data_IF_804069510829
#
_entry.id   IF_804069510829
#
_cell.length_a   1.000
_cell.length_b   1.000
_cell.length_c   1.000
_cell.angle_alpha   90.00
_cell.angle_beta   90.00
_cell.angle_gamma   90.00
#
_symmetry.space_group_name_H-M   'P 1'
#
loop_
_entity.id
_entity.type
_entity.pdbx_description
1 polymer ?
#
# COMPACT_ATOMS: atom_id res chain seq x y z
N UNK A 1 5.36 -13.32 14.07
CA UNK A 1 5.82 -12.19 13.15
C UNK A 1 5.15 -12.12 12.06
N UNK A 2 3.79 -11.32 12.07
CA UNK A 2 3.14 -10.71 11.33
C UNK A 2 4.09 -10.83 9.96
N UNK A 3 3.39 -11.49 8.87
CA UNK A 3 4.35 -11.79 7.85
C UNK A 3 3.67 -10.42 6.47
N UNK A 4 2.46 -10.15 6.82
CA UNK A 4 1.82 -8.97 5.76
C UNK A 4 1.52 -8.59 6.82
N UNK A 5 1.27 -6.74 6.00
CA UNK A 5 0.50 -5.69 6.41
C UNK A 5 -0.69 -5.99 6.22
N UNK A 6 -1.59 -5.29 7.03
CA UNK A 6 -2.93 -4.91 6.98
C UNK A 6 -3.27 -4.26 5.26
N UNK A 7 -3.81 -5.25 4.41
CA UNK A 7 -4.64 -4.75 3.32
C UNK A 7 -5.86 -3.57 3.64
N UNK A 8 -5.98 -2.96 2.55
CA UNK A 8 -6.80 -1.77 2.82
C UNK A 8 -6.84 -0.84 3.50
N UNK A 9 -5.38 -0.65 4.67
CA UNK A 9 -5.61 0.58 5.08
C UNK A 9 -5.63 1.56 4.50
N UNK A 10 -5.01 2.05 3.17
CA UNK A 10 -4.74 3.07 2.14
C UNK A 10 -6.31 3.96 2.60
N UNK A 11 -7.27 3.20 2.64
CA UNK A 11 -9.06 4.00 2.53
C UNK A 11 -9.06 4.90 3.73
N UNK A 12 -8.11 4.87 5.02
CA UNK A 12 -8.06 5.67 6.19
C UNK A 12 -7.50 7.01 5.92
N UNK A 13 -6.76 7.03 4.93
CA UNK A 13 -5.39 8.04 4.81
C UNK A 13 -6.18 9.19 4.06
N UNK A 14 -5.79 10.12 4.90
CA UNK A 14 -6.65 11.44 4.12
C UNK A 14 -6.28 11.78 2.62
N UNK A 15 -4.92 11.31 2.32
CA UNK A 15 -4.33 11.18 0.87
C UNK A 15 -5.35 10.47 -0.05
N UNK A 16 -5.77 9.38 0.09
CA UNK A 16 -6.71 8.48 -0.21
C UNK A 16 -8.16 9.80 -0.50
N UNK A 17 -8.86 10.18 0.64
CA UNK A 17 -9.88 10.88 0.69
C UNK A 17 -9.99 11.84 -0.45
N UNK A 18 -8.86 12.57 0.07
CA UNK A 18 -8.60 13.88 -1.24
C UNK A 18 -8.32 13.68 -2.48
N UNK A 19 -7.93 12.93 -2.72
CA UNK A 19 -7.61 11.59 -3.96
C UNK A 19 -8.95 11.63 -4.91
N UNK A 20 -10.06 11.09 -4.06
CA UNK A 20 -10.89 10.73 -4.90
C UNK A 20 -12.02 12.48 -4.55
N UNK A 21 -11.69 13.09 -3.67
CA UNK A 21 -12.31 14.31 -3.08
C UNK A 21 -11.95 15.31 -5.16
N UNK A 22 -10.53 15.55 -5.52
CA UNK A 22 -10.30 15.83 -6.97
C UNK A 22 -10.73 14.97 -8.06
N UNK A 23 -10.94 13.78 -7.80
CA UNK A 23 -11.82 12.78 -8.79
C UNK A 23 -12.86 13.20 -9.67
N UNK A 24 -13.33 13.38 -8.22
CA UNK A 24 -15.00 13.92 -8.01
C UNK A 24 -15.06 15.55 -9.08
N UNK A 25 -14.49 15.95 -8.01
CA UNK A 25 -14.07 17.56 -8.50
C UNK A 25 -13.93 18.10 -9.60
N UNK A 26 -12.57 17.49 -10.46
CA UNK A 26 -12.35 17.48 -11.77
C UNK A 26 -13.50 16.47 -12.83
N UNK A 27 -14.02 15.92 -12.70
CA UNK A 27 -15.49 15.88 -13.35
C UNK A 27 -16.05 16.41 -13.41
N UNK A 28 -16.89 17.37 -12.40
CA UNK A 28 -17.70 18.38 -11.75
C UNK A 28 -17.24 19.37 -12.96
N UNK A 29 -15.74 20.10 -12.89
CA UNK A 29 -15.23 21.06 -13.35
C UNK A 29 -15.16 20.59 -15.04
N UNK A 30 -14.86 19.73 -15.32
CA UNK A 30 -14.46 18.97 -17.24
C UNK A 30 -16.10 19.04 -17.39
N UNK A 31 -16.77 18.27 -16.85
CA UNK A 31 -18.23 18.30 -17.45
C UNK A 31 -19.23 19.92 -17.57
N UNK A 32 -18.78 21.13 -16.49
CA UNK A 32 -18.98 22.33 -16.70
C UNK A 32 -17.97 23.44 -17.28
N UNK A 33 -17.21 23.44 -17.14
CA UNK A 33 -16.07 24.05 -17.87
C UNK A 33 -15.27 24.07 -19.63
N UNK A 34 -16.04 22.57 -19.76
CA UNK A 34 -14.76 22.01 -20.95
C UNK A 34 -15.71 21.57 -22.17
N UNK A 35 -16.47 22.22 -23.31
CA UNK A 35 -17.27 21.86 -24.25
C UNK A 35 -17.17 22.32 -25.87
N UNK A 36 -17.65 21.98 -26.32
CA UNK A 36 -16.99 21.95 -27.96
C UNK A 36 -16.05 23.54 -28.44
N UNK A 37 -16.59 24.61 -27.85
CA UNK A 37 -15.72 25.77 -28.21
C UNK A 37 -14.60 25.77 -27.45
N UNK A 38 -14.23 25.87 -26.25
CA UNK A 38 -13.00 25.36 -26.01
C UNK A 38 -11.80 24.15 -25.87
N UNK A 39 -12.69 22.52 -25.98
CA UNK A 39 -12.04 21.81 -26.02
C UNK A 39 -12.97 20.61 -27.51
N UNK A 40 -12.63 20.94 -28.65
CA UNK A 40 -13.48 20.73 -29.39
C UNK A 40 -13.65 19.45 -29.84
N UNK A 41 -12.11 18.57 -29.43
CA UNK A 41 -11.54 17.45 -29.15
C UNK A 41 -11.94 16.63 -28.37
N UNK A 42 -12.73 17.27 -27.16
CA UNK A 42 -12.29 16.71 -25.80
C UNK A 42 -11.52 16.01 -25.23
N UNK A 43 -10.41 16.71 -25.87
CA UNK A 43 -8.91 16.03 -25.29
C UNK A 43 -8.39 16.48 -24.21
N UNK A 44 -8.62 17.52 -23.97
CA UNK A 44 -8.35 18.51 -22.10
C UNK A 44 -9.03 17.38 -21.42
N UNK A 45 -10.77 17.30 -21.98
CA UNK A 45 -11.40 16.48 -21.18
C UNK A 45 -11.12 15.29 -20.68
N UNK A 46 -10.80 14.36 -21.60
CA UNK A 46 -10.34 13.18 -21.64
C UNK A 46 -9.45 13.23 -21.05
N UNK A 47 -8.06 14.28 -21.10
CA UNK A 47 -6.96 14.06 -20.26
C UNK A 47 -6.61 14.10 -18.76
N UNK A 48 -7.55 15.62 -18.35
CA UNK A 48 -7.86 15.78 -17.25
C UNK A 48 -8.55 14.67 -16.33
N UNK A 49 -9.12 14.57 -16.53
CA UNK A 49 -10.63 12.70 -16.01
C UNK A 49 -9.61 12.16 -15.75
N UNK A 50 -8.54 11.45 -16.67
CA UNK A 50 -7.56 10.28 -16.99
C UNK A 50 -6.70 10.28 -15.38
N UNK A 51 -5.90 11.78 -15.20
CA UNK A 51 -5.13 12.11 -14.64
C UNK A 51 -5.59 11.74 -13.70
N UNK A 52 -6.81 12.45 -12.82
CA UNK A 52 -7.38 12.36 -11.69
C UNK A 52 -7.60 10.83 -10.97
N UNK A 53 -8.03 10.34 -12.02
CA UNK A 53 -8.58 8.72 -12.03
C UNK A 53 -7.34 8.12 -11.78
N UNK A 54 -6.20 7.91 -12.61
CA UNK A 54 -4.87 7.53 -12.60
C UNK A 54 -4.68 7.47 -10.91
N UNK A 55 -4.28 9.07 -11.04
CA UNK A 55 -4.12 9.82 -9.55
C UNK A 55 -4.43 8.66 -8.30
N UNK A 56 -5.70 8.37 -8.12
CA UNK A 56 -6.28 7.40 -7.07
C UNK A 56 -6.29 6.18 -7.14
N UNK A 57 -6.02 5.73 -8.42
CA UNK A 57 -6.12 4.21 -8.66
C UNK A 57 -4.37 4.08 -8.56
N UNK A 58 -3.48 4.44 -8.48
CA UNK A 58 -2.23 4.06 -8.90
C UNK A 58 -2.17 4.32 -7.26
N UNK A 59 -2.68 5.09 -6.81
CA UNK A 59 -2.28 5.27 -4.90
C UNK A 59 -2.52 4.77 -3.88
N UNK A 60 -4.03 3.67 -4.87
CA UNK A 60 -4.65 3.10 -3.62
C UNK A 60 -3.89 1.28 -4.50
N UNK A 61 -3.35 1.14 -5.79
CA UNK A 61 -2.66 0.17 -5.81
C UNK A 61 -1.10 0.04 -4.97
N UNK A 62 -0.37 0.67 -5.83
CA UNK A 62 1.02 1.27 -4.90
C UNK A 62 0.75 0.67 -3.47
N UNK A 63 -0.41 1.06 -2.44
CA UNK A 63 -0.37 0.79 -1.42
C UNK A 63 -1.18 -0.69 -1.17
N UNK A 64 -1.85 -1.15 -1.64
CA UNK A 64 -2.22 -2.76 -1.60
C UNK A 64 -0.72 -3.39 -1.82
N UNK A 65 0.39 -3.22 -2.74
CA UNK A 65 1.42 -3.87 -3.31
C UNK A 65 2.54 -3.65 -1.98
N UNK A 66 2.25 -2.40 -1.19
CA UNK A 66 3.69 -2.70 -0.09
C UNK A 66 3.28 -3.97 0.48
N UNK A 67 2.23 -4.90 0.28
CA UNK A 67 2.08 -5.97 1.31
C UNK A 67 2.90 -6.95 0.83
N UNK A 68 3.21 -7.10 -0.16
CA UNK A 68 3.81 -8.10 -1.29
C UNK A 68 5.42 -7.44 -2.13
N UNK A 69 5.45 -6.50 -2.39
CA UNK A 69 6.37 -5.39 -3.80
C UNK A 69 6.66 -4.30 -3.10
N UNK A 70 7.45 -3.91 -2.81
CA UNK A 70 7.79 -2.07 -2.33
C UNK A 70 8.30 -1.56 -3.51
N UNK A 71 9.20 -2.30 -4.59
CA UNK A 71 9.75 -1.68 -5.76
C UNK A 71 8.66 -1.20 -6.49
N UNK A 72 7.81 -2.18 -6.58
CA UNK A 72 6.11 -2.49 -7.80
C UNK A 72 5.46 -0.86 -6.91
N UNK A 73 5.29 -0.98 -5.50
CA UNK A 73 4.45 0.04 -4.80
C UNK A 73 5.45 1.45 -4.92
N UNK A 74 6.38 1.60 -5.05
CA UNK A 74 7.07 2.71 -5.04
C UNK A 74 6.69 3.37 -6.63
N UNK A 75 6.74 2.97 -7.69
CA UNK A 75 6.59 2.98 -8.93
C UNK A 75 5.53 3.55 -9.22
N UNK A 76 4.17 2.74 -8.97
CA UNK A 76 3.01 3.11 -8.86
C UNK A 76 2.37 4.55 -7.85
N UNK A 77 3.33 4.27 -6.43
CA UNK A 77 3.05 6.23 -5.50
C UNK A 77 3.80 6.96 -6.71
N UNK A 78 4.78 6.72 -7.31
CA UNK A 78 5.04 7.78 -8.46
C UNK A 78 4.76 8.11 -9.22
N UNK A 79 3.82 6.96 -10.03
CA UNK A 79 2.91 7.38 -11.13
C UNK A 79 1.75 8.19 -10.68
N UNK A 80 0.81 7.45 -9.37
CA UNK A 80 -0.15 8.49 -8.93
C UNK A 80 0.18 9.44 -8.86
N UNK A 81 1.60 10.17 -8.02
CA UNK A 81 2.06 11.79 -8.01
C UNK A 81 2.34 12.19 -9.46
N UNK A 82 2.92 11.36 -10.61
CA UNK A 82 2.64 12.10 -11.76
C UNK A 82 1.63 12.62 -12.33
N UNK A 83 0.96 11.92 -12.08
CA UNK A 83 -0.80 11.85 -12.66
C UNK A 83 -1.87 12.97 -12.10
N UNK A 84 -1.58 13.16 -10.93
CA UNK A 84 -1.96 14.49 -9.91
C UNK A 84 -0.76 15.76 -10.25
N UNK A 85 0.64 15.93 -10.40
CA UNK A 85 1.30 16.49 -11.04
C UNK A 85 0.74 17.27 -12.25
N UNK A 86 0.36 16.37 -13.44
CA UNK A 86 0.13 16.52 -14.75
C UNK A 86 -1.53 17.20 -14.45
N UNK A 87 -2.15 16.47 -13.67
CA UNK A 87 -3.65 17.70 -13.70
C UNK A 87 -3.82 18.80 -13.16
N UNK A 88 -2.45 18.98 -12.20
CA UNK A 88 -2.02 20.47 -11.65
C UNK A 88 -1.60 21.76 -12.65
N UNK A 89 -1.03 21.20 -13.43
CA UNK A 89 -0.48 21.54 -15.01
C UNK A 89 -1.53 21.83 -15.89
N UNK A 90 -2.64 21.18 -15.84
CA UNK A 90 -3.95 21.25 -16.86
C UNK A 90 -4.72 22.45 -15.88
N UNK A 91 -5.34 22.65 -14.78
CA UNK A 91 -5.75 23.99 -14.16
C UNK A 91 -5.23 24.88 -13.96
N UNK A 92 -3.77 24.96 -14.18
CA UNK A 92 -2.65 25.91 -14.16
C UNK A 92 -2.86 26.83 -15.62
N UNK A 93 -2.86 25.91 -16.48
CA UNK A 93 -2.84 26.25 -17.75
C UNK A 93 -4.90 26.63 -18.22
N UNK A 94 -5.52 26.12 -17.77
CA UNK A 94 -6.71 26.78 -17.75
C UNK A 94 -7.07 28.21 -17.01
N UNK A 95 -6.32 28.51 -15.66
CA UNK A 95 -6.69 29.88 -15.52
C UNK A 95 -5.53 30.57 -16.34
N UNK A 96 -4.11 30.01 -17.00
CA UNK A 96 -3.39 31.42 -17.82
C UNK A 96 -4.82 31.48 -19.05
N UNK A 97 -5.07 30.36 -19.61
CA UNK A 97 -5.99 30.75 -21.09
C UNK A 97 -6.73 31.44 -20.48
N UNK A 98 -7.46 32.03 -19.80
CA UNK A 98 -8.36 32.78 -18.59
C UNK A 98 -7.55 34.11 -18.18
N UNK A 99 -6.27 33.97 -18.26
CA UNK A 99 -5.48 35.15 -18.07
C UNK A 99 -5.83 35.43 -16.76
N UNK A 100 -5.83 34.81 -15.63
CA UNK A 100 -6.00 34.58 -14.39
C UNK A 100 -4.68 33.64 -13.77
N UNK A 101 -3.82 34.59 -12.71
CA UNK A 101 -2.87 33.72 -11.67
C UNK A 101 -3.35 33.00 -10.89
N UNK A 102 -3.04 32.05 -10.27
CA UNK A 102 -3.45 30.98 -9.42
C UNK A 102 -3.83 31.88 -7.68
N UNK A 103 -4.50 31.79 -6.97
CA UNK A 103 -4.85 32.73 -5.95
C UNK A 103 -3.26 32.96 -4.93
N UNK A 104 -3.23 33.79 -4.76
CA UNK A 104 -2.16 34.30 -3.88
C UNK A 104 -2.42 33.33 -2.23
N UNK A 105 -1.34 32.71 -1.86
CA UNK A 105 -1.32 31.67 -0.50
C UNK A 105 -2.19 32.63 0.11
N UNK A 106 -2.23 34.09 0.83
CA UNK A 106 -2.72 34.72 1.99
C UNK A 106 -4.07 35.29 1.09
N UNK A 107 -4.52 35.14 0.14
CA UNK A 107 -5.87 35.32 -0.14
C UNK A 107 -6.90 34.94 1.14
N UNK A 108 -8.33 35.10 1.21
CA UNK A 108 -9.08 35.11 2.35
C UNK A 108 -9.66 33.56 1.62
N UNK A 109 -10.04 33.44 0.06
CA UNK A 109 -10.23 32.58 -0.80
C UNK A 109 -9.62 31.16 -0.26
N UNK A 110 -8.04 31.47 -0.61
CA UNK A 110 -6.93 30.32 -0.65
C UNK A 110 -6.96 30.09 1.01
N UNK A 111 -6.63 30.83 2.08
CA UNK A 111 -6.62 30.66 3.09
C UNK A 111 -7.74 29.82 3.73
N UNK A 112 -9.16 29.86 3.46
CA UNK A 112 -10.54 29.23 3.48
C UNK A 112 -10.04 27.84 3.13
N UNK A 113 -9.90 27.52 1.65
CA UNK A 113 -9.87 26.20 1.67
C UNK A 113 -8.24 25.38 2.43
N UNK A 114 -7.35 26.00 2.57
CA UNK A 114 -6.50 25.79 2.94
C UNK A 114 -6.95 25.22 4.76
N UNK A 115 -7.63 25.90 5.26
CA UNK A 115 -8.40 26.14 6.95
C UNK A 115 -8.97 24.62 6.88
N UNK A 116 -9.83 24.06 5.55
CA UNK A 116 -10.97 23.07 5.94
C UNK A 116 -10.01 21.60 6.31
N UNK A 117 -10.31 21.34 7.37
CA UNK A 117 -10.19 19.97 7.78
C UNK A 117 -11.10 18.89 7.25
N UNK A 118 -10.67 17.63 6.79
CA UNK A 118 -10.98 16.46 6.68
C UNK A 118 -11.22 15.36 8.05
N UNK A 119 -12.75 15.22 8.02
CA UNK A 119 -12.70 14.17 9.17
C UNK A 119 -12.89 12.87 9.64
N UNK A 120 -11.85 12.35 10.31
CA UNK A 120 -11.71 11.17 10.72
C UNK A 120 -12.38 10.09 9.73
N UNK A 121 -11.34 9.16 8.99
CA UNK A 121 -12.54 8.34 8.39
C UNK A 121 -13.44 7.17 9.33
N UNK A 122 -14.75 6.81 9.51
CA UNK A 122 -15.06 6.00 10.20
C UNK A 122 -16.57 5.17 9.01
N UNK A 123 -16.30 3.94 8.64
CA UNK A 123 -16.31 3.25 7.74
C UNK A 123 -17.80 2.37 8.27
N UNK A 124 -17.87 2.39 9.57
CA UNK A 124 -18.42 1.29 10.81
C UNK A 124 -18.34 -0.19 9.75
N UNK A 125 -19.52 -0.81 9.86
CA UNK A 125 -19.27 -2.32 8.93
C UNK A 125 -19.36 -2.44 7.72
N UNK A 126 -20.07 -1.43 6.74
CA UNK A 126 -20.03 -1.88 5.72
C UNK A 126 -19.04 -0.45 4.97
N UNK A 127 -17.72 -1.06 4.92
CA UNK A 127 -17.04 -0.41 4.26
C UNK A 127 -16.76 0.49 3.21
N UNK A 128 -17.44 -0.62 1.96
CA UNK A 128 -17.33 0.39 0.56
C UNK A 128 -18.80 1.31 0.56
N UNK A 129 -20.03 1.39 1.15
CA UNK A 129 -20.57 2.18 1.31
C UNK A 129 -20.31 3.82 2.43
N UNK A 130 -19.67 2.68 3.60
CA UNK A 130 -19.34 4.22 4.45
C UNK A 130 -17.91 4.98 3.85
N UNK A 131 -17.19 4.37 2.92
CA UNK A 131 -15.84 5.42 2.06
C UNK A 131 -16.48 5.89 0.89
N UNK A 132 -17.72 5.65 0.53
CA UNK A 132 -18.90 6.80 -0.68
C UNK A 132 -19.25 7.81 0.15
N UNK A 133 -20.18 7.40 1.29
CA UNK A 133 -20.49 8.45 2.25
C UNK A 133 -19.17 9.62 2.85
N UNK A 134 -18.37 9.00 3.39
CA UNK A 134 -17.48 9.67 3.76
C UNK A 134 -16.55 10.82 2.95
N UNK A 135 -16.47 10.49 1.35
CA UNK A 135 -15.69 11.03 0.68
C UNK A 135 -17.03 11.91 0.23
N UNK A 136 -18.24 11.32 -0.05
CA UNK A 136 -18.84 12.76 -0.37
C UNK A 136 -19.53 13.79 0.67
N UNK A 137 -18.98 13.62 1.75
CA UNK A 137 -19.16 14.64 3.18
C UNK A 137 -18.31 15.24 3.10
N UNK A 138 -16.84 14.97 2.70
CA UNK A 138 -15.37 15.84 2.43
C UNK A 138 -15.75 16.83 1.41
N UNK A 139 -16.26 15.96 0.55
CA UNK A 139 -16.61 16.80 -0.75
C UNK A 139 -17.12 18.21 -0.39
N UNK A 140 -18.75 18.13 0.06
CA UNK A 140 -19.25 19.13 0.37
C UNK A 140 -18.99 20.00 1.45
N UNK A 141 -17.23 19.82 1.91
CA UNK A 141 -17.10 20.62 2.79
C UNK A 141 -16.03 21.63 1.95
N UNK A 142 -16.47 21.45 0.48
CA UNK A 142 -15.52 22.42 -0.05
C UNK A 142 -16.80 22.96 -1.70
N UNK A 143 -17.87 22.12 -0.93
CA UNK A 143 -19.01 22.40 -2.06
C UNK A 143 -18.84 24.29 -2.81
N UNK A 144 -19.08 25.76 -2.13
CA UNK A 144 -19.51 26.32 -2.31
C UNK A 144 -18.54 27.15 -3.39
N UNK A 145 -17.31 26.51 -3.39
CA UNK A 145 -16.12 26.78 -4.26
C UNK A 145 -16.39 25.75 -5.37
N UNK A 146 -16.30 24.34 -5.38
CA UNK A 146 -16.51 23.45 -6.33
C UNK A 146 -18.00 23.09 -6.75
N UNK A 147 -18.54 24.20 -6.70
CA UNK A 147 -20.11 24.11 -7.23
C UNK A 147 -20.37 25.23 -7.54
N UNK A 148 -19.60 26.71 -7.50
CA UNK A 148 -19.45 28.04 -8.05
C UNK A 148 -19.71 28.18 -9.53
N UNK A 149 -20.56 28.72 -10.57
CA UNK A 149 -20.28 28.73 -11.42
C UNK A 149 -19.31 29.31 -11.59
N UNK A 150 -18.39 30.45 -11.38
CA UNK A 150 -17.25 30.98 -11.52
C UNK A 150 -16.04 29.26 -11.71
N UNK A 151 -15.69 29.10 -12.88
CA UNK A 151 -14.65 28.09 -12.95
C UNK A 151 -13.02 28.44 -12.81
N UNK A 152 -12.89 29.77 -12.41
CA UNK A 152 -11.49 30.70 -11.75
C UNK A 152 -11.70 29.91 -10.37
N UNK A 153 -12.76 30.16 -9.89
CA UNK A 153 -12.69 29.63 -8.10
C UNK A 153 -12.73 28.07 -8.26
N UNK A 154 -13.49 27.96 -9.02
CA UNK A 154 -13.38 25.73 -9.26
C UNK A 154 -12.23 25.40 -9.63
N UNK A 155 -11.38 25.99 -10.55
CA UNK A 155 -10.01 25.88 -10.50
C UNK A 155 -9.11 25.86 -9.60
N UNK A 156 -9.60 27.36 -9.09
CA UNK A 156 -8.01 27.68 -8.45
C UNK A 156 -8.27 26.70 -6.72
N UNK A 157 -9.65 26.24 -6.65
CA UNK A 157 -10.02 25.24 -5.22
C UNK A 157 -9.68 23.76 -5.41
N UNK A 158 -9.67 23.38 -6.79
CA UNK A 158 -9.08 21.86 -6.69
C UNK A 158 -7.31 21.98 -7.47
N UNK A 159 -6.83 22.90 -7.48
CA UNK A 159 -5.72 23.35 -7.47
C UNK A 159 -4.88 22.95 -6.42
N UNK A 160 -5.69 24.17 -5.36
CA UNK A 160 -4.99 23.62 -3.76
C UNK A 160 -5.28 22.63 -3.43
N UNK A 161 -6.40 21.39 -3.52
CA UNK A 161 -6.98 20.19 -3.52
C UNK A 161 -5.52 19.16 -3.91
N UNK A 162 -5.15 19.33 -5.21
CA UNK A 162 -4.20 18.48 -5.72
C UNK A 162 -2.90 19.07 -4.77
N UNK A 163 -2.32 19.96 -4.35
CA UNK A 163 -1.18 20.39 -3.98
C UNK A 163 -1.09 19.78 -2.69
N UNK A 164 -2.65 19.80 -2.08
CA UNK A 164 -2.68 19.09 -0.42
C UNK A 164 -2.30 17.73 -0.58
N UNK A 165 -3.03 17.14 -1.31
CA UNK A 165 -3.07 15.37 -1.68
C UNK A 165 -1.47 15.32 -1.96
N UNK A 166 -0.89 15.49 -3.00
CA UNK A 166 0.51 15.66 -3.22
C UNK A 166 1.44 15.92 -2.22
N UNK A 167 0.99 16.61 -1.38
CA UNK A 167 1.93 16.83 0.12
C UNK A 167 1.80 15.73 0.86
N UNK A 168 0.62 15.15 0.95
CA UNK A 168 0.06 13.92 2.00
C UNK A 168 0.82 13.08 1.12
N UNK A 169 0.81 12.80 -0.48
CA UNK A 169 1.59 11.45 -0.71
C UNK A 169 3.13 11.67 -0.76
N UNK A 170 3.50 12.87 -0.57
CA UNK A 170 4.97 12.76 -0.53
C UNK A 170 5.29 12.51 1.18
N UNK A 171 4.49 12.80 1.98
CA UNK A 171 5.05 12.51 3.60
C UNK A 171 4.92 10.79 3.90
N UNK A 172 3.54 10.42 2.75
CA UNK A 172 3.39 9.10 3.16
C UNK A 172 4.35 7.99 2.35
N UNK A 173 4.85 8.21 1.16
CA UNK A 173 6.10 7.57 0.32
C UNK A 173 7.71 7.85 1.46
N UNK A 174 7.60 9.06 1.60
CA UNK A 174 8.98 8.87 2.55
C UNK A 174 8.52 8.52 3.43
N UNK A 175 7.71 8.11 4.45
CA UNK A 175 7.49 7.22 5.61
C UNK A 175 7.51 6.03 5.44
N UNK A 176 6.87 5.57 4.32
CA UNK A 176 7.13 3.94 3.75
C UNK A 176 8.54 3.92 3.55
N UNK A 177 9.42 5.03 3.19
CA UNK A 177 11.10 4.69 2.64
C UNK A 177 11.49 4.22 4.22
N UNK A 178 11.33 4.96 4.94
CA UNK A 178 11.91 5.25 6.27
C UNK A 178 11.77 3.69 7.30
N UNK A 179 10.27 3.40 7.16
CA UNK A 179 10.49 2.00 7.17
C UNK A 179 10.84 1.17 6.68
N UNK A 180 10.48 0.87 5.66
CA UNK A 180 11.98 -0.01 4.85
C UNK A 180 13.04 -0.17 5.02
N UNK A 181 13.77 0.98 5.31
CA UNK A 181 14.91 0.91 6.04
C UNK A 181 15.08 0.38 7.16
N UNK A 182 14.47 0.33 8.58
CA UNK A 182 14.30 -0.10 10.00
C UNK A 182 13.52 -1.72 9.89
N UNK A 183 12.46 -1.71 8.38
CA UNK A 183 11.84 -3.27 8.90
C UNK A 183 12.51 -4.60 7.40
N UNK A 184 12.93 -3.70 6.94
CA UNK A 184 13.54 -4.22 5.81
C UNK A 184 12.55 -4.97 5.08
N UNK A 185 12.65 -5.56 3.71
CA UNK A 185 11.75 -5.87 2.61
C UNK A 185 10.74 -7.28 2.75
N UNK A 186 9.87 -7.67 1.88
CA UNK A 186 9.01 -8.73 2.43
C UNK A 186 9.93 -10.24 1.98
N UNK A 187 10.70 -9.91 1.06
CA UNK A 187 11.60 -11.06 0.32
C UNK A 187 12.82 -11.56 1.85
N UNK A 188 13.23 -10.38 2.53
CA UNK A 188 14.33 -10.62 3.67
C UNK A 188 13.88 -11.63 4.91
N UNK A 189 12.03 -10.64 5.06
CA UNK A 189 11.34 -11.82 6.11
C UNK A 189 10.94 -12.83 5.63
N UNK A 190 10.95 -13.43 4.40
CA UNK A 190 10.27 -14.71 3.59
C UNK A 190 11.60 -15.41 4.06
N UNK A 191 12.67 -15.07 4.01
CA UNK A 191 14.55 -15.79 4.32
C UNK A 191 14.55 -15.64 5.85
N UNK A 192 14.11 -14.54 6.26
CA UNK A 192 13.99 -15.10 7.98
C UNK A 192 13.15 -16.23 8.73
N UNK A 193 11.97 -16.49 8.19
CA UNK A 193 10.42 -16.97 8.31
C UNK A 193 11.23 -18.69 7.99
N UNK A 194 11.58 -19.14 6.79
CA UNK A 194 11.72 -20.05 6.27
C UNK A 194 13.43 -20.32 6.75
N UNK A 195 14.53 -19.78 7.52
CA UNK A 195 15.51 -19.77 8.13
C UNK A 195 15.03 -20.21 9.49
N UNK A 196 14.02 -19.46 10.27
CA UNK A 196 13.44 -20.59 11.93
C UNK A 196 12.29 -21.33 11.29
N UNK A 197 12.23 -22.02 10.20
CA UNK A 197 11.07 -22.82 10.51
C UNK A 197 12.32 -24.14 9.84
N UNK A 198 13.60 -23.76 8.88
CA UNK A 198 13.90 -25.10 9.17
C UNK A 198 14.85 -25.37 10.19
N UNK A 199 15.53 -24.33 11.10
CA UNK A 199 15.93 -24.24 12.66
C UNK A 199 14.66 -25.44 13.60
N UNK A 200 13.58 -24.78 13.88
CA UNK A 200 12.73 -25.60 14.05
C UNK A 200 12.04 -27.09 13.56
N UNK A 201 11.95 -27.07 12.54
CA UNK A 201 12.18 -28.56 11.51
C UNK A 201 13.12 -29.30 11.85
N UNK A 202 14.65 -28.50 12.10
CA UNK A 202 15.85 -29.67 12.58
C UNK A 202 15.87 -29.12 14.39
N UNK A 203 14.47 -29.78 14.96
CA UNK A 203 14.50 -30.36 16.22
C UNK A 203 15.93 -31.38 16.04
N UNK A 204 16.59 -31.09 16.76
CA UNK A 204 17.75 -31.80 17.16
C UNK A 204 17.38 -32.38 18.77
N UNK A 205 16.75 -33.51 18.60
CA UNK A 205 16.50 -33.69 20.00
C UNK A 205 17.48 -34.10 20.78
N UNK A 206 16.91 -33.39 22.44
CA UNK A 206 18.19 -33.18 23.05
C UNK A 206 19.36 -34.18 23.10
N UNK A 207 19.05 -35.49 22.47
CA UNK A 207 19.88 -36.27 22.53
C UNK A 207 20.02 -37.04 20.89
N UNK A 208 20.81 -36.36 20.61
CA UNK A 208 20.97 -37.04 18.97
C UNK A 208 22.35 -37.99 19.13
N UNK A 209 21.77 -39.27 18.63
CA UNK A 209 22.68 -40.48 19.37
C UNK A 209 24.45 -40.07 18.33
N UNK A 210 25.33 -40.68 19.62
CA UNK A 210 26.87 -40.26 18.63
C UNK A 210 26.86 -41.08 17.43
N UNK A 211 27.60 -40.77 16.09
CA UNK A 211 28.11 -41.73 15.26
C UNK A 211 28.03 -42.91 15.67
N UNK A 212 27.82 -44.11 15.50
CA UNK A 212 28.87 -45.60 15.96
C UNK A 212 30.46 -45.69 14.90
N UNK A 213 30.68 -44.77 14.13
CA UNK A 213 32.34 -45.11 13.49
C UNK A 213 32.67 -43.96 13.79
N UNK A 214 32.99 -43.03 14.17
CA UNK A 214 33.41 -42.07 14.39
C UNK A 214 33.15 -40.95 15.79
N UNK A 215 31.90 -41.26 16.60
CA UNK A 215 31.56 -40.81 17.63
C UNK A 215 31.73 -39.18 17.63
N UNK A 216 31.30 -38.70 16.20
CA UNK A 216 31.12 -37.44 15.87
C UNK A 216 29.36 -37.11 15.92
N UNK A 217 28.91 -35.87 16.14
CA UNK A 217 27.66 -35.65 16.34
C UNK A 217 26.48 -36.19 14.73
N UNK A 218 25.25 -37.23 14.99
CA UNK A 218 24.92 -36.97 14.44
C UNK A 218 23.50 -35.92 14.06
N UNK A 219 22.79 -35.72 12.47
CA UNK A 219 21.90 -34.65 12.14
C UNK A 219 20.78 -35.89 12.03
N UNK A 220 19.53 -35.34 11.99
CA UNK A 220 18.19 -36.23 11.37
C UNK A 220 18.26 -35.91 9.67
N UNK A 221 17.79 -36.61 9.15
CA UNK A 221 18.07 -36.91 7.75
C UNK A 221 17.04 -37.52 6.73
N UNK A 222 16.53 -37.66 5.84
CA UNK A 222 15.36 -38.27 5.47
C UNK A 222 15.92 -38.96 4.38
N UNK A 223 15.54 -40.35 4.19
CA UNK A 223 15.61 -41.28 2.91
C UNK A 223 14.87 -40.43 1.31
N UNK A 224 15.57 -40.46 0.28
CA UNK A 224 14.90 -40.08 -1.27
C UNK A 224 13.56 -40.79 -1.30
N UNK A 225 14.01 -41.96 -0.82
CA UNK A 225 12.79 -42.83 -1.31
C UNK A 225 11.46 -42.52 -0.92
N UNK A 226 11.76 -43.02 1.04
CA UNK A 226 10.06 -43.20 1.35
C UNK A 226 10.05 -41.96 2.56
N UNK A 227 11.13 -40.94 2.42
CA UNK A 227 10.95 -39.70 3.38
C UNK A 227 10.83 -40.46 4.91
N UNK A 228 12.12 -41.80 5.21
CA UNK A 228 12.01 -42.06 6.57
C UNK A 228 13.04 -41.23 7.36
N UNK A 229 12.94 -41.12 8.61
CA UNK A 229 13.94 -40.35 9.13
C UNK A 229 15.04 -41.20 9.37
N UNK A 230 16.64 -40.41 9.50
CA UNK A 230 16.91 -41.16 10.24
C UNK A 230 18.74 -40.67 10.66
N UNK A 231 19.43 -40.56 11.42
CA UNK A 231 20.39 -40.17 12.14
C UNK A 231 21.43 -40.19 10.91
N UNK A 232 21.90 -39.46 10.92
CA UNK A 232 23.40 -39.45 9.52
C UNK A 232 24.58 -38.18 10.19
N UNK A 233 25.57 -39.01 10.30
CA UNK A 233 26.93 -38.76 10.41
C UNK A 233 26.74 -36.73 9.81
N UNK A 234 27.39 -35.90 10.75
CA UNK A 234 27.74 -35.12 10.64
C UNK A 234 29.02 -34.79 9.71
N UNK A 235 30.05 -36.10 9.69
CA UNK A 235 31.03 -35.38 8.61
C UNK A 235 30.97 -36.59 7.27
N UNK A 236 29.80 -36.43 6.95
CA UNK A 236 29.40 -36.66 5.40
C UNK A 236 29.69 -36.14 4.47
N UNK A 237 30.63 -36.38 3.43
CA UNK A 237 30.64 -37.53 2.83
C UNK A 237 32.04 -38.52 3.91
N UNK A 238 32.98 -37.77 4.39
CA UNK A 238 33.94 -38.53 4.77
C UNK A 238 33.62 -39.38 5.90
N UNK A 239 32.83 -39.43 6.63
CA UNK A 239 32.08 -40.56 7.64
C UNK A 239 30.45 -40.99 6.53
N UNK A 240 30.03 -42.10 7.06
CA UNK A 240 29.44 -42.71 6.36
C UNK A 240 28.60 -43.37 7.55
N UNK A 241 28.64 -43.13 8.63
CA UNK A 241 27.72 -43.38 9.92
C UNK A 241 26.21 -43.18 9.78
N UNK A 242 25.27 -44.25 10.32
CA UNK A 242 24.03 -43.74 10.45
C UNK A 242 23.36 -44.51 11.49
N UNK A 243 22.60 -44.21 12.15
CA UNK A 243 21.83 -44.57 13.48
C UNK A 243 19.94 -44.52 13.11
N UNK A 244 19.13 -45.61 13.43
CA UNK A 244 17.78 -45.67 12.99
C UNK A 244 17.20 -44.60 13.77
N UNK A 245 16.37 -43.82 13.41
CA UNK A 245 15.57 -42.92 14.29
C UNK A 245 14.52 -43.97 14.83
N UNK A 246 14.18 -43.97 16.03
CA UNK A 246 12.91 -44.50 17.22
C UNK A 246 12.28 -43.40 17.08
N UNK A 247 10.72 -43.19 16.80
CA UNK A 247 9.61 -42.48 16.96
C UNK A 247 9.71 -42.40 18.82
N UNK A 248 9.72 -41.38 19.17
CA UNK A 248 9.32 -42.25 20.92
C UNK A 248 7.27 -42.28 20.49
N UNK A 249 7.23 -43.48 21.54
CA UNK A 249 5.77 -43.54 21.40
C UNK A 249 4.90 -42.85 21.99
N UNK A 250 3.97 -42.56 21.50
CA UNK A 250 3.11 -41.22 21.73
C UNK A 250 2.29 -42.01 23.28
N UNK A 251 2.92 -41.18 24.32
CA UNK A 251 1.55 -41.90 25.15
C UNK A 251 0.58 -41.17 25.19
N UNK A 252 -0.27 -42.10 24.87
CA UNK A 252 -1.46 -41.99 24.90
C UNK A 252 -2.24 -41.65 26.07
N UNK A 253 -2.48 -40.16 25.99
CA UNK A 253 -2.82 -40.10 27.18
C UNK A 253 -4.73 -40.60 26.88
N UNK A 254 -5.39 -40.72 28.08
CA UNK A 254 -6.13 -41.59 28.42
C UNK A 254 -7.20 -40.23 28.31
N UNK A 255 -8.49 -40.38 27.46
CA UNK A 255 -9.40 -39.59 27.45
C UNK A 255 -10.33 -39.87 28.64
N UNK A 256 -10.35 -39.30 29.66
CA UNK A 256 -11.08 -39.02 30.83
C UNK A 256 -12.53 -38.31 30.33
N UNK A 257 -13.46 -39.09 30.34
CA UNK A 257 -14.88 -39.48 29.86
C UNK A 257 -15.44 -38.46 31.05
N UNK A 258 -15.74 -37.34 31.32
CA UNK A 258 -17.03 -37.19 32.64
C UNK A 258 -17.24 -35.50 32.50
#
# INVERSE_FOLDING_TARGET
MELFRKSAGYRFLDAYVLANVVELGTGHFCSSFLNARNDPGGRTYTQMTHAARSGCRNFAEGSERLMTSYATALELLDVARASLCELRDDYNKFLMMNWQAPWAMDSKEARRIYGVRLDAPDYGNDINRGICLHVMAQFRKFEPELSSEDGIARANTLLILITRTLNMMDKYIKNIGEEFVEKGGFRERLGTVRSEARTQQNHEPAEAPKCPKCGSPTRLRKTRKDNKPFWGCSDYPACRGIVEYLEPEKSLMPLSKA
#
